data_IF_793915281977
#
_entry.id   IF_793915281977
#
_cell.length_a   1.000
_cell.length_b   1.000
_cell.length_c   1.000
_cell.angle_alpha   90.00
_cell.angle_beta   90.00
_cell.angle_gamma   90.00
#
_symmetry.space_group_name_H-M   'P 1'
#
loop_
_entity.id
_entity.type
_entity.pdbx_description
1 polymer ?
#
# COMPACT_ATOMS: atom_id res chain seq x y z
N UNK A 1 24.84 -15.52 -14.40
CA UNK A 1 24.17 -14.30 -14.60
C UNK A 1 22.79 -15.00 -15.49
N UNK A 2 21.97 -15.52 -14.33
CA UNK A 2 20.81 -15.79 -15.26
C UNK A 2 20.17 -14.99 -15.83
N UNK A 3 19.68 -15.56 -17.35
CA UNK A 3 19.40 -14.14 -18.65
C UNK A 3 17.68 -14.83 -18.43
N UNK A 4 17.23 -13.39 -18.16
CA UNK A 4 15.81 -13.74 -18.20
C UNK A 4 15.18 -14.05 -19.48
N UNK A 5 14.43 -14.95 -19.47
CA UNK A 5 14.07 -16.11 -20.77
C UNK A 5 12.52 -15.04 -20.75
N UNK A 6 12.77 -14.12 -21.60
CA UNK A 6 11.47 -13.17 -22.21
C UNK A 6 11.01 -13.67 -23.56
N UNK A 7 11.38 -14.94 -23.86
CA UNK A 7 11.23 -14.95 -25.36
C UNK A 7 10.39 -16.19 -25.45
N UNK A 8 10.05 -16.70 -24.30
CA UNK A 8 8.66 -17.56 -23.95
C UNK A 8 7.21 -16.99 -24.89
N UNK A 9 7.36 -16.63 -25.98
CA UNK A 9 5.82 -16.26 -26.80
C UNK A 9 4.53 -17.15 -26.64
N UNK A 10 4.95 -18.05 -26.52
CA UNK A 10 3.49 -19.06 -25.86
C UNK A 10 2.98 -18.65 -24.41
N UNK A 11 4.07 -18.48 -23.93
CA UNK A 11 3.46 -18.26 -22.76
C UNK A 11 2.96 -16.90 -22.72
N UNK A 12 3.63 -15.96 -23.23
CA UNK A 12 3.14 -14.62 -23.77
C UNK A 12 1.75 -13.49 -24.06
N UNK A 13 1.30 -15.13 -24.92
CA UNK A 13 0.37 -15.09 -25.87
C UNK A 13 -1.08 -15.05 -25.07
N UNK A 14 -1.01 -16.00 -24.32
CA UNK A 14 -2.08 -16.00 -23.54
C UNK A 14 -2.43 -15.00 -22.51
N UNK A 15 -1.38 -14.11 -21.83
CA UNK A 15 -1.06 -12.50 -21.26
C UNK A 15 -1.62 -11.85 -21.81
N UNK A 16 -1.43 -11.69 -23.10
CA UNK A 16 -1.99 -10.87 -24.08
C UNK A 16 -2.92 -10.53 -24.57
N UNK A 17 -3.49 -11.58 -24.78
CA UNK A 17 -5.02 -12.13 -25.16
C UNK A 17 -5.84 -12.04 -23.97
N UNK A 18 -5.64 -11.96 -22.83
CA UNK A 18 -6.41 -12.06 -21.42
C UNK A 18 -6.05 -10.13 -21.02
N UNK A 19 -5.18 -9.77 -21.54
CA UNK A 19 -5.19 -8.38 -21.29
C UNK A 19 -6.08 -7.42 -22.20
N UNK A 20 -5.85 -7.94 -23.48
CA UNK A 20 -7.10 -7.31 -24.48
C UNK A 20 -8.19 -7.88 -24.46
N UNK A 21 -8.63 -8.56 -23.99
CA UNK A 21 -9.85 -9.36 -23.75
C UNK A 21 -10.38 -8.01 -22.43
N UNK A 22 -9.60 -7.62 -21.69
CA UNK A 22 -10.39 -7.78 -20.79
C UNK A 22 -10.52 -5.63 -20.50
N UNK A 23 -9.57 -5.23 -21.71
CA UNK A 23 -8.83 -3.91 -22.06
C UNK A 23 -10.43 -2.71 -22.48
N UNK A 24 -11.15 -2.12 -21.95
CA UNK A 24 -12.19 -1.29 -22.29
C UNK A 24 -12.25 -0.63 -23.73
N UNK A 25 -12.28 -0.89 -24.67
CA UNK A 25 -12.70 -0.02 -25.76
C UNK A 25 -12.61 1.85 -25.29
N UNK A 26 -12.25 2.27 -25.83
CA UNK A 26 -12.43 3.75 -26.11
C UNK A 26 -13.50 4.04 -26.09
N UNK A 27 -14.25 3.74 -27.54
CA UNK A 27 -15.23 4.04 -28.05
C UNK A 27 -16.66 3.83 -27.19
N UNK A 28 -16.41 2.07 -27.06
CA UNK A 28 -17.62 1.58 -26.40
C UNK A 28 -17.82 1.46 -25.00
N UNK A 29 -17.20 1.63 -24.44
CA UNK A 29 -16.82 1.83 -23.22
C UNK A 29 -16.92 0.37 -22.78
N UNK A 30 -17.55 -0.72 -23.30
CA UNK A 30 -17.34 -1.84 -23.26
C UNK A 30 -16.01 -3.12 -23.85
N UNK A 31 -15.39 -4.20 -22.64
CA UNK A 31 -14.29 -4.99 -23.35
C UNK A 31 -14.91 -5.73 -23.93
N UNK A 32 -13.95 -6.42 -24.97
CA UNK A 32 -14.59 -7.03 -26.36
C UNK A 32 -14.85 -8.73 -25.46
N UNK A 33 -14.65 -9.27 -24.35
CA UNK A 33 -14.88 -10.24 -23.59
C UNK A 33 -16.50 -9.65 -23.39
N UNK A 34 -17.15 -8.52 -22.76
CA UNK A 34 -18.76 -8.33 -22.24
C UNK A 34 -18.88 -8.39 -23.87
N UNK A 35 -18.61 -7.71 -25.01
CA UNK A 35 -19.56 -7.76 -26.39
C UNK A 35 -19.44 -9.51 -26.79
N UNK A 36 -18.48 -9.89 -26.64
CA UNK A 36 -18.89 -11.57 -27.01
C UNK A 36 -19.21 -12.21 -26.34
N UNK A 37 -19.17 -12.27 -24.75
CA UNK A 37 -20.02 -13.12 -23.71
C UNK A 37 -21.26 -12.86 -23.01
N UNK A 38 -21.18 -11.61 -23.42
CA UNK A 38 -22.44 -11.19 -22.51
C UNK A 38 -22.30 -10.79 -21.23
N UNK A 39 -20.81 -10.86 -20.68
CA UNK A 39 -21.00 -10.84 -19.09
C UNK A 39 -19.53 -10.22 -19.02
N UNK A 40 -19.17 -9.32 -17.72
CA UNK A 40 -17.67 -9.17 -17.61
C UNK A 40 -16.87 -10.23 -17.14
N UNK A 41 -15.50 -9.97 -17.56
CA UNK A 41 -14.52 -11.19 -17.70
C UNK A 41 -14.24 -10.92 -15.94
N UNK A 42 -13.72 -12.37 -15.38
CA UNK A 42 -13.62 -12.16 -13.83
C UNK A 42 -12.48 -11.81 -13.92
N UNK A 43 -12.02 -11.42 -13.14
CA UNK A 43 -10.63 -10.04 -12.80
C UNK A 43 -10.06 -11.49 -11.79
N UNK A 44 -8.44 -11.79 -11.50
CA UNK A 44 -7.66 -12.54 -11.22
C UNK A 44 -7.95 -12.91 -9.58
N UNK A 45 -8.11 -11.84 -8.70
CA UNK A 45 -8.30 -11.85 -7.46
C UNK A 45 -9.48 -12.67 -7.47
N UNK A 46 -10.96 -12.45 -8.41
CA UNK A 46 -11.91 -13.26 -8.18
C UNK A 46 -11.62 -15.20 -7.99
N UNK A 47 -10.40 -14.61 -9.58
CA UNK A 47 -10.27 -16.17 -9.34
C UNK A 47 -9.38 -17.23 -8.30
N UNK A 48 -8.30 -16.34 -7.60
CA UNK A 48 -7.92 -17.02 -6.96
C UNK A 48 -8.14 -17.08 -5.78
N UNK A 49 -9.25 -16.07 -5.54
CA UNK A 49 -9.81 -16.47 -4.01
C UNK A 49 -10.81 -17.42 -4.04
N UNK A 50 -10.89 -18.03 -5.52
CA UNK A 50 -12.10 -19.42 -5.91
C UNK A 50 -10.89 -20.37 -5.24
N UNK A 51 -9.63 -20.36 -5.79
CA UNK A 51 -8.42 -21.61 -5.70
C UNK A 51 -7.91 -21.74 -4.51
N UNK A 52 -7.58 -20.67 -3.13
CA UNK A 52 -6.78 -20.24 -2.73
C UNK A 52 -8.00 -20.20 -1.51
N UNK A 53 -9.00 -20.25 -1.15
CA UNK A 53 -9.70 -20.64 -0.31
C UNK A 53 -9.41 -22.47 -0.08
N UNK A 54 -8.45 -22.53 0.69
CA UNK A 54 -8.60 -23.36 2.03
C UNK A 54 -9.25 -23.07 2.68
N UNK A 55 -10.61 -24.00 3.66
CA UNK A 55 -11.03 -23.01 4.76
C UNK A 55 -10.16 -21.86 5.22
N UNK A 56 -11.31 -20.65 5.27
CA UNK A 56 -10.62 -19.55 5.99
C UNK A 56 -10.22 -20.40 7.53
N UNK A 57 -9.36 -20.13 8.13
CA UNK A 57 -8.89 -20.75 9.43
C UNK A 57 -9.47 -19.14 10.00
N UNK A 58 -9.67 -19.61 11.50
CA UNK A 58 -10.77 -18.82 12.56
C UNK A 58 -10.21 -17.71 12.28
N UNK A 59 -11.32 -16.24 11.22
CA UNK A 59 -11.09 -15.56 10.89
C UNK A 59 -10.65 -14.55 12.22
N UNK A 60 -11.22 -14.57 13.59
CA UNK A 60 -11.07 -14.38 15.13
C UNK A 60 -9.29 -14.37 15.08
N UNK A 61 -8.41 -15.63 14.93
CA UNK A 61 -7.22 -15.68 15.39
C UNK A 61 -6.07 -14.35 14.42
N UNK A 62 -6.59 -14.54 13.21
CA UNK A 62 -5.53 -13.78 12.46
C UNK A 62 -6.06 -12.00 12.74
N UNK A 63 -7.39 -12.04 13.32
CA UNK A 63 -7.94 -10.80 13.33
C UNK A 63 -7.44 -9.89 14.51
N UNK A 64 -7.13 -11.21 15.78
CA UNK A 64 -6.87 -10.95 16.78
C UNK A 64 -5.35 -10.38 16.82
N UNK A 65 -4.18 -11.23 15.84
CA UNK A 65 -3.04 -10.80 15.95
C UNK A 65 -2.87 -10.05 15.24
N UNK A 66 -3.93 -9.54 14.19
CA UNK A 66 -3.61 -8.52 13.89
C UNK A 66 -4.13 -6.99 14.45
N UNK A 67 -4.72 -6.80 15.07
CA UNK A 67 -4.98 -5.83 16.29
C UNK A 67 -4.03 -5.64 17.03
N UNK A 68 -3.47 -6.91 17.44
CA UNK A 68 -2.22 -6.67 18.52
C UNK A 68 -1.00 -6.83 18.13
N UNK A 69 -1.09 -6.88 16.63
CA UNK A 69 0.20 -5.79 15.95
C UNK A 69 -0.19 -4.57 15.66
N UNK A 70 -0.81 -4.07 15.38
CA UNK A 70 -1.07 -2.70 15.47
C UNK A 70 -1.02 -2.32 16.57
N UNK A 71 -1.30 -2.77 17.41
CA UNK A 71 -1.82 -1.50 19.53
C UNK A 71 0.13 -1.59 19.21
N UNK A 72 0.63 -2.74 18.94
CA UNK A 72 2.15 -2.54 19.71
C UNK A 72 3.34 -1.54 18.56
N UNK A 73 2.68 -1.76 17.17
CA UNK A 73 3.04 0.06 16.09
C UNK A 73 2.43 0.95 16.77
N UNK A 74 1.43 1.28 17.61
CA UNK A 74 0.95 2.67 17.78
C UNK A 74 1.31 3.18 19.23
N UNK A 75 1.85 1.90 19.98
CA UNK A 75 2.84 2.38 21.10
C UNK A 75 3.63 2.85 20.84
N UNK A 76 4.99 1.94 20.22
CA UNK A 76 5.71 2.30 19.30
C UNK A 76 6.01 3.73 19.09
N UNK A 77 5.10 3.82 17.94
CA UNK A 77 4.57 5.46 17.69
C UNK A 77 4.78 6.52 18.56
N UNK A 78 3.73 6.33 18.89
CA UNK A 78 3.81 7.04 20.52
C UNK A 78 4.60 7.95 21.53
N UNK A 79 5.52 6.79 21.47
CA UNK A 79 6.50 6.58 22.26
C UNK A 79 7.86 7.84 21.67
N UNK A 80 7.98 7.37 20.28
CA UNK A 80 8.83 8.12 19.71
C UNK A 80 8.21 9.56 19.39
N UNK A 81 7.26 9.75 19.41
CA UNK A 81 6.81 10.91 19.08
C UNK A 81 6.73 11.63 20.27
N UNK A 82 6.59 11.34 21.51
CA UNK A 82 6.52 11.87 22.86
C UNK A 82 8.36 12.29 22.76
N UNK A 83 9.22 11.74 22.88
CA UNK A 83 10.51 11.61 22.68
C UNK A 83 10.91 13.21 21.64
N UNK A 84 10.20 12.95 20.83
CA UNK A 84 10.55 14.04 19.05
C UNK A 84 9.81 15.27 20.27
N UNK A 85 8.58 15.43 20.85
CA UNK A 85 8.12 16.48 21.10
C UNK A 85 8.53 17.39 22.33
N UNK A 86 9.19 16.28 23.43
CA UNK A 86 10.11 16.78 24.57
C UNK A 86 11.03 17.59 24.03
N UNK A 87 12.20 17.08 22.91
CA UNK A 87 13.31 17.40 22.38
C UNK A 87 13.10 18.94 21.47
N UNK A 88 11.88 18.78 20.60
CA UNK A 88 11.58 20.26 19.97
C UNK A 88 11.02 21.17 21.51
N UNK A 89 10.32 20.68 22.50
CA UNK A 89 9.95 21.64 23.17
C UNK A 89 11.61 22.30 23.84
N UNK A 90 12.27 21.73 24.43
CA UNK A 90 13.68 21.69 24.93
C UNK A 90 14.51 22.51 23.86
N UNK A 91 14.34 22.81 22.88
CA UNK A 91 15.10 23.38 21.58
C UNK A 91 14.35 25.01 21.16
N UNK A 92 13.19 25.18 21.44
CA UNK A 92 11.82 26.11 21.81
C UNK A 92 12.46 26.70 22.70
N UNK A 93 12.43 26.41 23.72
CA UNK A 93 13.03 27.17 25.23
C UNK A 93 14.07 27.54 25.10
N UNK A 94 15.00 26.82 24.48
CA UNK A 94 16.55 27.39 24.79
C UNK A 94 16.61 28.26 24.09
N UNK A 95 16.19 28.59 22.46
CA UNK A 95 16.01 29.68 21.75
C UNK A 95 15.19 30.85 22.27
N UNK A 96 14.12 30.67 22.66
CA UNK A 96 13.30 31.87 23.48
C UNK A 96 14.71 32.73 24.44
N UNK A 97 14.99 31.91 25.39
CA UNK A 97 16.06 32.38 26.50
C UNK A 97 17.00 33.17 25.48
N UNK A 98 17.76 32.63 24.41
CA UNK A 98 18.96 32.95 24.27
C UNK A 98 17.98 34.68 23.23
N UNK A 99 17.37 33.97 22.86
CA UNK A 99 16.42 35.39 22.24
C UNK A 99 16.13 36.44 23.04
N UNK A 100 15.76 36.08 23.99
CA UNK A 100 15.72 37.40 25.29
C UNK A 100 17.26 37.82 25.70
N UNK A 101 18.28 37.50 25.45
CA UNK A 101 19.18 38.00 25.65
C UNK A 101 19.96 38.67 24.23
N UNK A 102 18.69 39.83 24.03
CA UNK A 102 19.27 40.95 22.64
C UNK A 102 20.28 41.93 23.67
N UNK A 103 21.55 42.01 23.51
CA UNK A 103 22.61 42.65 23.94
C UNK A 103 21.94 44.70 23.51
N UNK A 104 21.29 45.23 24.52
CA UNK A 104 21.81 46.90 25.01
C UNK A 104 23.07 47.17 24.39
N UNK A 105 23.50 47.04 23.55
CA UNK A 105 24.82 48.00 22.86
C UNK A 105 24.78 48.24 21.41
N UNK A 106 24.18 49.15 20.96
CA UNK A 106 24.86 49.92 20.03
C UNK A 106 23.83 51.17 19.72
N UNK A 107 24.40 52.20 20.06
CA UNK A 107 24.16 53.48 19.88
C UNK A 107 25.10 54.23 20.63
#
# INVERSE_FOLDING_TARGET
>A
MNGEQQNDWNLWVRFATYAHNSARHATVALTPNELMMGRRLRALNELLRRSGVSEAGELSTYHERLLAAMERSRTCAEQARRKEQERQAKYYNHRVRNGREFRVDDS
#
